data_IF_042297152961
#
_entry.id   IF_042297152961
#
_cell.length_a   1.000
_cell.length_b   1.000
_cell.length_c   1.000
_cell.angle_alpha   90.00
_cell.angle_beta   90.00
_cell.angle_gamma   90.00
#
_symmetry.space_group_name_H-M   'P 1'
#
loop_
_entity.id
_entity.type
_entity.pdbx_description
1 polymer ?
#
# COMPACT_ATOMS: atom_id res chain seq x y z
N UNK A 1 9.35 20.70 26.38
CA UNK A 1 9.28 20.20 26.05
C UNK A 1 8.61 19.80 24.45
N UNK A 2 9.01 19.39 23.84
CA UNK A 2 8.16 20.17 22.24
C UNK A 2 7.83 18.80 21.63
N UNK A 3 6.52 18.52 21.36
CA UNK A 3 6.11 17.61 20.21
C UNK A 3 6.28 17.99 19.04
N UNK A 4 7.01 17.15 17.79
CA UNK A 4 6.62 17.56 16.36
C UNK A 4 6.24 16.36 15.89
N UNK A 5 4.70 16.78 15.01
CA UNK A 5 3.84 16.21 14.47
C UNK A 5 4.59 16.04 13.00
N UNK A 6 4.55 14.75 12.61
CA UNK A 6 5.05 14.42 11.07
C UNK A 6 4.40 13.91 10.55
N UNK A 7 3.74 14.39 9.43
CA UNK A 7 2.94 13.81 8.16
C UNK A 7 3.89 12.66 7.56
N UNK A 8 3.65 11.19 7.09
CA UNK A 8 4.49 10.25 6.15
C UNK A 8 3.74 9.69 5.69
N UNK A 9 3.61 9.76 4.19
CA UNK A 9 3.34 8.64 3.22
C UNK A 9 4.14 7.70 2.69
N UNK A 10 4.16 6.38 3.20
CA UNK A 10 4.28 5.28 2.51
C UNK A 10 3.78 4.21 1.59
N UNK A 11 4.18 3.52 0.70
CA UNK A 11 3.96 2.65 0.13
C UNK A 11 4.34 1.22 0.80
N UNK A 12 3.52 0.73 1.06
CA UNK A 12 4.51 -1.07 1.78
C UNK A 12 3.79 -2.08 0.90
N UNK A 13 4.50 -2.83 0.46
CA UNK A 13 4.00 -4.45 0.07
C UNK A 13 3.90 -5.12 1.30
N UNK A 14 3.04 -6.06 1.54
CA UNK A 14 3.29 -7.60 2.41
C UNK A 14 3.62 -8.75 2.08
N UNK A 15 4.61 -9.55 2.78
CA UNK A 15 5.17 -10.13 2.01
C UNK A 15 4.55 -11.53 2.11
N UNK A 16 4.41 -12.26 1.24
CA UNK A 16 3.72 -13.43 0.64
C UNK A 16 2.83 -14.22 1.89
N UNK A 17 4.39 -14.85 2.43
CA UNK A 17 3.95 -15.58 3.47
C UNK A 17 3.04 -14.94 4.98
N UNK A 18 2.90 -13.47 5.39
CA UNK A 18 2.25 -12.68 5.84
C UNK A 18 0.52 -13.37 5.23
N UNK A 19 0.21 -12.98 4.26
CA UNK A 19 -1.03 -13.44 3.80
C UNK A 19 -1.19 -14.34 3.74
N UNK A 20 -0.60 -15.26 3.68
CA UNK A 20 -0.89 -16.80 3.35
C UNK A 20 -1.18 -18.09 4.56
N UNK A 21 -0.48 -17.53 5.83
CA UNK A 21 -1.28 -17.60 7.02
C UNK A 21 -2.85 -17.14 7.75
N UNK A 22 -3.23 -16.51 6.20
CA UNK A 22 -4.48 -16.29 6.57
C UNK A 22 -5.69 -16.31 5.38
N UNK A 23 -4.97 -16.78 4.46
CA UNK A 23 -5.68 -17.28 3.03
C UNK A 23 -5.62 -18.28 2.61
N UNK A 24 -6.44 -18.92 1.98
CA UNK A 24 -6.71 -20.28 1.46
C UNK A 24 -5.43 -20.42 0.24
N UNK A 25 -5.76 -19.21 -0.93
CA UNK A 25 -4.59 -19.76 -1.53
C UNK A 25 -3.88 -18.12 -1.93
N UNK A 26 -3.02 -18.15 -2.85
CA UNK A 26 -2.35 -17.03 -2.72
C UNK A 26 -2.93 -16.19 -3.53
N UNK A 27 -2.57 -14.97 -2.82
CA UNK A 27 -3.05 -13.10 -3.84
C UNK A 27 -2.88 -13.02 -4.91
N UNK A 28 -1.31 -13.49 -5.54
CA UNK A 28 -1.34 -13.07 -6.79
C UNK A 28 -2.15 -14.13 -7.90
N UNK A 29 -2.86 -15.17 -7.32
CA UNK A 29 -3.98 -15.74 -8.66
C UNK A 29 -4.77 -14.65 -8.87
N UNK A 30 -5.33 -13.95 -7.69
CA UNK A 30 -6.67 -13.07 -7.77
C UNK A 30 -5.78 -11.96 -8.83
N UNK A 31 -4.56 -11.47 -8.41
CA UNK A 31 -3.86 -10.76 -9.45
C UNK A 31 -3.98 -11.01 -10.73
N UNK A 32 -3.61 -12.12 -10.75
CA UNK A 32 -3.14 -12.59 -12.62
C UNK A 32 -4.59 -13.37 -13.04
N UNK A 33 -5.87 -13.70 -12.13
CA UNK A 33 -7.15 -13.80 -13.27
C UNK A 33 -7.64 -12.49 -13.70
N UNK A 34 -7.42 -11.27 -12.65
CA UNK A 34 -8.29 -10.24 -13.08
C UNK A 34 -7.30 -9.20 -13.84
N UNK A 35 -5.82 -9.69 -14.19
CA UNK A 35 -5.33 -9.20 -15.34
C UNK A 35 -5.51 -9.65 -16.87
N UNK A 36 -5.67 -11.06 -16.76
CA UNK A 36 -6.08 -11.63 -17.81
C UNK A 36 -7.20 -10.96 -17.97
N UNK A 37 -8.39 -10.80 -17.36
CA UNK A 37 -9.39 -10.42 -18.03
C UNK A 37 -9.67 -8.70 -18.20
N UNK A 38 -8.66 -8.10 -17.62
CA UNK A 38 -8.46 -6.65 -18.13
C UNK A 38 -7.66 -6.48 -19.50
N UNK A 39 -6.78 -7.40 -19.71
CA UNK A 39 -6.03 -8.04 -21.06
C UNK A 39 -6.72 -7.90 -22.06
N UNK A 40 -7.76 -9.11 -21.82
CA UNK A 40 -8.97 -9.18 -23.10
C UNK A 40 -10.17 -8.11 -22.86
N UNK A 41 -10.16 -7.99 -22.12
CA UNK A 41 -10.61 -6.22 -22.14
C UNK A 41 -10.43 -5.10 -23.11
N UNK A 42 -9.23 -4.45 -22.37
CA UNK A 42 -8.30 -3.67 -23.44
C UNK A 42 -7.98 -3.99 -24.82
N UNK A 43 -7.96 -5.23 -25.45
CA UNK A 43 -7.65 -6.13 -26.64
C UNK A 43 -8.71 -6.07 -27.40
N UNK A 44 -9.98 -5.92 -26.62
CA UNK A 44 -11.07 -6.46 -27.33
C UNK A 44 -11.59 -4.45 -27.74
N UNK A 45 -11.75 -4.01 -27.02
CA UNK A 45 -12.09 -2.50 -26.61
C UNK A 45 -11.07 -1.57 -27.56
N UNK A 46 -9.92 -1.66 -27.96
CA UNK A 46 -9.14 -0.85 -28.62
C UNK A 46 -8.48 0.23 -27.81
N UNK A 47 -8.88 0.07 -25.38
CA UNK A 47 -8.17 1.09 -24.79
C UNK A 47 -6.80 1.30 -24.89
N UNK A 48 -6.52 2.46 -24.64
CA UNK A 48 -4.98 3.15 -24.68
C UNK A 48 -3.95 2.95 -22.82
N UNK A 49 -5.17 1.67 -22.04
CA UNK A 49 -5.17 1.59 -20.68
C UNK A 49 -5.57 0.76 -20.36
N UNK A 50 -5.77 -0.14 -18.97
CA UNK A 50 -6.38 -1.03 -18.13
C UNK A 50 -7.12 -0.21 -17.12
N UNK A 51 -8.43 -0.57 -17.02
CA UNK A 51 -9.47 -0.17 -16.30
C UNK A 51 -8.55 -0.43 -14.31
N UNK A 52 -9.53 0.13 -13.71
CA UNK A 52 -9.16 -0.22 -12.02
C UNK A 52 -10.49 -1.48 -11.72
N UNK A 53 -9.95 -2.41 -10.86
CA UNK A 53 -10.54 -3.61 -10.50
C UNK A 53 -12.22 -2.87 -10.44
N UNK A 54 -12.61 -2.35 -9.82
CA UNK A 54 -14.15 -1.71 -9.81
C UNK A 54 -14.77 -1.69 -11.12
N UNK A 55 -14.13 -1.72 -12.00
CA UNK A 55 -14.58 -1.19 -13.43
C UNK A 55 -15.13 -2.48 -14.29
N UNK A 56 -14.65 -3.42 -13.01
CA UNK A 56 -14.85 -5.15 -13.70
C UNK A 56 -16.44 -5.69 -13.02
N UNK A 57 -16.91 -4.78 -11.99
CA UNK A 57 -18.09 -4.89 -11.45
C UNK A 57 -19.44 -5.24 -12.18
N UNK A 58 -19.83 -6.46 -11.70
CA UNK A 58 -21.35 -6.45 -12.40
C UNK A 58 -21.21 -6.23 -14.35
N UNK A 59 -20.20 -6.44 -14.55
CA UNK A 59 -19.72 -6.55 -16.10
C UNK A 59 -20.26 -8.34 -16.14
N UNK A 60 -20.93 -8.20 -17.89
CA UNK A 60 -20.82 -10.13 -18.46
C UNK A 60 -19.68 -10.55 -18.27
N UNK A 61 -19.60 -11.84 -17.83
CA UNK A 61 -17.98 -12.31 -18.14
C UNK A 61 -17.38 -12.45 -16.90
N UNK A 62 -17.91 -11.88 -16.02
CA UNK A 62 -16.52 -11.04 -14.66
C UNK A 62 -17.20 -11.88 -13.45
N UNK A 63 -17.04 -12.91 -12.82
CA UNK A 63 -17.07 -13.39 -11.63
C UNK A 63 -17.36 -12.34 -10.49
N UNK A 64 -18.45 -11.87 -10.47
CA UNK A 64 -18.55 -11.33 -8.97
C UNK A 64 -17.75 -11.70 -7.55
N UNK A 65 -17.50 -13.29 -7.53
CA UNK A 65 -16.70 -13.45 -6.69
C UNK A 65 -14.88 -12.89 -6.60
N UNK A 66 -14.53 -13.25 -7.53
CA UNK A 66 -13.65 -12.71 -7.91
C UNK A 66 -12.96 -11.13 -7.54
N UNK A 67 -14.16 -10.15 -7.37
CA UNK A 67 -13.85 -9.00 -7.20
C UNK A 67 -14.11 -8.64 -5.30
N UNK A 68 -15.25 -9.64 -5.17
CA UNK A 68 -15.08 -9.53 -3.17
C UNK A 68 -14.02 -10.70 -2.99
N UNK A 69 -13.75 -11.47 -3.43
CA UNK A 69 -12.36 -12.01 -3.29
C UNK A 69 -10.76 -10.93 -3.05
N UNK A 70 -10.88 -9.73 -4.00
CA UNK A 70 -10.05 -8.84 -4.19
C UNK A 70 -10.04 -8.10 -2.90
N UNK A 71 -11.23 -7.84 -2.75
CA UNK A 71 -11.43 -6.86 -1.49
C UNK A 71 -11.24 -7.34 -0.43
N UNK A 72 -11.79 -8.30 0.23
CA UNK A 72 -11.34 -9.01 0.93
C UNK A 72 -10.02 -9.48 1.29
N UNK A 73 -9.27 -9.51 1.19
CA UNK A 73 -7.75 -9.73 0.70
C UNK A 73 -7.50 -8.06 1.24
N UNK A 74 -7.59 -7.12 0.21
CA UNK A 74 -7.18 -5.92 0.42
C UNK A 74 -7.77 -5.44 1.62
N UNK A 75 -8.96 -5.71 2.76
CA UNK A 75 -9.24 -5.89 3.77
C UNK A 75 -8.16 -6.19 4.94
N UNK A 76 -7.92 -7.52 4.78
CA UNK A 76 -7.22 -8.41 5.65
C UNK A 76 -5.80 -7.46 5.06
N UNK A 77 -5.09 -7.02 4.09
CA UNK A 77 -3.79 -6.54 3.89
C UNK A 77 -3.83 -5.48 4.93
N UNK A 78 -4.85 -4.20 4.57
CA UNK A 78 -5.18 -3.06 5.18
C UNK A 78 -5.06 -3.36 7.21
N UNK A 79 -5.71 -4.18 7.61
CA UNK A 79 -5.55 -4.80 9.14
C UNK A 79 -4.22 -5.54 9.18
N UNK A 80 -3.51 -6.35 8.78
CA UNK A 80 -2.48 -6.80 8.82
C UNK A 80 -1.20 -5.34 8.82
N UNK A 81 -1.16 -4.67 8.01
CA UNK A 81 -0.17 -3.78 7.87
C UNK A 81 -0.43 -2.64 9.15
N UNK A 82 -1.45 -2.36 9.20
CA UNK A 82 -1.64 -1.52 10.46
C UNK A 82 -0.98 -1.88 11.57
N UNK A 83 -1.80 -3.39 12.00
CA UNK A 83 -0.82 -4.06 13.25
C UNK A 83 0.54 -4.39 13.00
N UNK A 84 1.26 -4.37 12.23
CA UNK A 84 2.84 -4.82 12.18
C UNK A 84 3.34 -3.33 12.35
N UNK A 85 2.73 -2.19 11.61
CA UNK A 85 3.49 -0.70 11.70
C UNK A 85 3.16 -0.21 12.79
N UNK A 86 2.13 -0.31 13.82
CA UNK A 86 1.60 -0.17 15.12
C UNK A 86 2.87 -0.69 16.34
N UNK A 87 3.05 -2.09 15.59
CA UNK A 87 4.07 -2.90 16.76
C UNK A 87 5.34 -2.56 16.48
N UNK A 88 5.40 -2.03 15.21
CA UNK A 88 7.08 -1.95 14.95
C UNK A 88 7.49 -0.11 15.62
N UNK A 89 6.29 0.68 15.21
CA UNK A 89 6.47 1.98 15.49
C UNK A 89 6.06 2.74 17.14
N UNK A 90 5.34 1.69 17.31
CA UNK A 90 5.11 2.61 19.01
C UNK A 90 6.29 2.57 19.95
N UNK A 91 7.20 1.96 19.39
CA UNK A 91 8.42 2.01 20.59
C UNK A 91 9.34 3.34 20.52
N UNK A 92 9.05 3.98 19.44
CA UNK A 92 10.28 4.43 18.42
C UNK A 92 9.64 6.19 18.93
N UNK A 93 8.23 6.18 18.53
CA UNK A 93 6.96 7.27 18.28
C UNK A 93 6.49 7.49 19.56
N UNK A 94 5.97 8.42 20.05
CA UNK A 94 5.04 8.92 21.56
C UNK A 94 3.47 8.54 20.90
N UNK A 95 3.48 8.97 19.52
CA UNK A 95 2.33 8.63 19.02
C UNK A 95 2.13 8.14 17.88
N UNK A 96 1.55 6.99 17.17
CA UNK A 96 1.37 6.66 15.59
C UNK A 96 -0.11 6.56 15.21
N UNK A 97 -0.61 7.72 14.27
CA UNK A 97 -1.97 7.81 13.75
C UNK A 97 -2.19 7.80 12.49
N UNK A 98 -2.93 6.75 11.91
CA UNK A 98 -3.38 6.66 10.07
C UNK A 98 -4.12 7.68 10.30
N UNK A 99 -3.78 8.68 8.93
CA UNK A 99 -4.87 9.11 8.49
C UNK A 99 -5.95 8.15 7.31
N UNK A 100 -4.82 7.28 6.64
CA UNK A 100 -5.98 6.42 5.26
C UNK A 100 -4.91 4.97 5.33
N UNK A 101 -5.16 4.58 4.98
CA UNK A 101 -5.07 2.77 4.59
C UNK A 101 -5.85 2.85 2.83
N UNK A 102 -4.95 2.83 1.85
CA UNK A 102 -5.24 2.84 0.74
C UNK A 102 -4.30 1.24 0.01
N UNK A 103 -5.61 0.72 -0.61
CA UNK A 103 -4.65 -0.83 -1.45
C UNK A 103 -4.76 -0.13 -3.09
N UNK A 104 -3.52 -0.49 -3.49
CA UNK A 104 -2.88 0.29 -4.75
C UNK A 104 -3.54 -0.34 -5.82
N UNK A 105 -3.92 -2.00 -5.57
CA UNK A 105 -4.79 -3.08 -6.49
C UNK A 105 -6.32 -1.94 -7.32
N UNK A 106 -6.66 -1.07 -6.37
CA UNK A 106 -7.93 -0.73 -6.78
C UNK A 106 -7.69 0.83 -7.26
N UNK A 107 -6.63 1.66 -7.49
CA UNK A 107 -6.46 2.58 -8.07
C UNK A 107 -5.91 1.92 -9.42
N UNK A 108 -5.98 3.24 -10.69
CA UNK A 108 -5.66 3.15 -11.82
C UNK A 108 -4.66 2.91 -12.44
N UNK A 109 -4.42 1.48 -13.10
CA UNK A 109 -2.90 1.15 -13.09
C UNK A 109 -2.56 2.13 -13.55
N UNK A 110 -0.82 2.06 -13.73
CA UNK A 110 -0.05 2.97 -14.88
C UNK A 110 0.47 2.21 -15.91
N UNK A 111 0.37 0.98 -15.96
CA UNK A 111 1.10 -0.12 -17.12
C UNK A 111 -0.09 0.14 -18.18
N UNK A 112 0.29 0.23 -19.12
CA UNK A 112 -0.37 0.13 -20.73
C UNK A 112 -0.17 -0.72 -21.21
N UNK A 113 -1.29 -1.15 -22.22
CA UNK A 113 -1.11 -2.79 -23.07
C UNK A 113 0.00 -2.55 -23.77
N UNK A 114 1.10 -1.60 -24.85
CA UNK A 114 1.69 -1.58 -25.27
C UNK A 114 3.28 -2.02 -24.55
N UNK A 115 3.23 -1.74 -23.28
CA UNK A 115 4.65 -1.89 -22.55
C UNK A 115 5.04 -3.16 -22.94
N UNK A 116 6.54 -3.50 -23.09
CA UNK A 116 6.94 -4.63 -22.10
C UNK A 116 6.68 -5.50 -20.56
N UNK A 117 6.30 -6.62 -20.85
CA UNK A 117 5.62 -7.61 -20.06
C UNK A 117 4.59 -6.47 -19.10
N UNK A 118 3.16 -6.26 -19.94
CA UNK A 118 2.18 -5.65 -19.54
C UNK A 118 1.41 -6.33 -18.68
N UNK A 119 1.22 -7.54 -18.83
CA UNK A 119 0.69 -8.49 -18.13
C UNK A 119 0.73 -8.89 -17.11
N UNK A 120 2.15 -9.11 -16.95
CA UNK A 120 2.94 -9.49 -15.68
C UNK A 120 2.88 -8.27 -14.65
N UNK A 121 3.43 -6.99 -15.08
CA UNK A 121 2.98 -5.38 -14.00
C UNK A 121 1.78 -5.41 -13.81
N UNK A 122 0.58 -5.85 -14.71
CA UNK A 122 -1.00 -6.09 -14.56
C UNK A 122 -1.33 -6.91 -13.09
N UNK A 123 -0.81 -7.81 -13.79
CA UNK A 123 -1.03 -9.28 -12.50
C UNK A 123 -0.43 -8.46 -11.13
N UNK A 124 0.56 -8.05 -11.16
CA UNK A 124 1.58 -7.62 -9.82
C UNK A 124 0.53 -6.10 -9.56
N UNK A 125 0.45 -5.21 -9.81
CA UNK A 125 -0.91 -4.25 -9.62
C UNK A 125 -1.70 -4.51 -8.95
N UNK A 126 -2.66 -5.35 -9.81
CA UNK A 126 -3.78 -6.17 -9.22
C UNK A 126 -3.97 -7.27 -8.16
N UNK A 127 -2.48 -7.10 -7.56
CA UNK A 127 -2.55 -8.29 -6.29
C UNK A 127 -2.50 -7.33 -5.31
N UNK A 128 -3.57 -7.78 -4.52
CA UNK A 128 -3.91 -6.44 -3.32
C UNK A 128 -3.32 -6.76 -2.12
N UNK A 129 -1.87 -6.96 -1.99
CA UNK A 129 -0.95 -6.62 -1.22
C UNK A 129 -0.01 -5.74 -1.05
N UNK A 130 -0.21 -4.79 -1.79
CA UNK A 130 0.46 -3.05 -1.68
C UNK A 130 -0.58 -2.42 -1.41
N UNK A 131 -0.44 -1.27 0.13
CA UNK A 131 -0.84 -0.76 0.45
C UNK A 131 -0.26 0.74 0.56
N UNK A 132 -0.93 1.64 -0.28
CA UNK A 132 -0.80 3.40 0.38
C UNK A 132 -0.99 3.83 1.77
N UNK A 133 -0.25 4.48 2.88
CA UNK A 133 -0.76 4.43 4.01
C UNK A 133 -0.35 5.84 4.62
N UNK A 134 -1.25 6.74 4.96
CA UNK A 134 -0.59 8.40 5.68
C UNK A 134 -0.59 8.27 6.84
N UNK A 135 0.60 8.83 7.49
CA UNK A 135 0.69 8.28 9.40
C UNK A 135 1.25 9.96 9.73
N UNK A 136 0.58 10.17 10.84
CA UNK A 136 1.04 10.96 11.53
C UNK A 136 1.52 10.45 12.55
N UNK A 137 2.82 10.98 12.87
CA UNK A 137 3.89 10.45 13.94
C UNK A 137 4.00 11.53 14.84
N UNK A 138 4.31 11.17 15.91
CA UNK A 138 4.57 12.25 17.50
C UNK A 138 6.07 11.64 17.71
N UNK A 139 7.30 12.96 17.84
CA UNK A 139 7.94 12.92 18.15
C UNK A 139 8.34 13.75 19.07
N UNK A 140 8.58 13.08 20.61
CA UNK A 140 9.18 14.12 21.58
C UNK A 140 10.68 14.32 21.82
N UNK A 141 10.65 15.67 21.69
CA UNK A 141 12.64 16.29 22.01
C UNK A 141 12.19 17.15 22.92
N UNK A 142 13.80 17.28 23.19
CA UNK A 142 14.04 18.86 24.69
C UNK A 142 13.96 19.40 23.44
N UNK A 143 13.94 20.79 24.47
CA UNK A 143 13.78 21.93 23.64
C UNK A 143 15.26 22.78 23.49
N UNK A 144 16.38 21.93 23.88
CA UNK A 144 17.66 22.12 23.01
C UNK A 144 17.95 21.81 21.80
N UNK A 145 17.43 20.59 21.43
CA UNK A 145 16.99 20.55 20.49
C UNK A 145 16.46 20.62 19.11
N UNK A 146 15.40 21.26 19.65
CA UNK A 146 14.27 21.61 18.90
C UNK A 146 14.09 22.41 17.46
N UNK A 147 15.54 23.32 17.66
CA UNK A 147 15.69 24.66 16.70
C UNK A 147 16.09 23.83 15.25
N UNK A 148 16.51 22.60 15.52
CA UNK A 148 17.19 22.19 14.30
C UNK A 148 16.05 21.08 13.57
N UNK A 149 15.71 21.37 12.21
CA UNK A 149 14.39 20.91 11.44
C UNK A 149 14.38 19.21 11.07
N UNK A 150 15.37 18.96 12.03
CA UNK A 150 15.52 17.02 12.14
C UNK A 150 14.97 16.35 11.88
N UNK A 151 13.54 16.81 12.44
CA UNK A 151 12.33 16.00 12.72
C UNK A 151 12.10 14.82 12.07
N UNK A 152 11.84 15.55 10.30
CA UNK A 152 11.26 15.16 9.12
C UNK A 152 12.38 13.94 8.52
N UNK A 153 13.42 14.40 8.50
CA UNK A 153 14.86 13.50 8.02
C UNK A 153 14.91 12.40 9.04
N UNK A 154 14.51 12.08 10.25
CA UNK A 154 15.02 11.15 11.50
C UNK A 154 13.58 10.28 11.39
N UNK A 155 12.43 10.85 11.46
CA UNK A 155 11.09 9.94 10.87
C UNK A 155 11.47 9.24 9.87
N UNK A 156 11.40 9.60 8.52
CA UNK A 156 11.99 8.98 7.57
C UNK A 156 12.97 7.91 8.13
N UNK A 157 14.06 8.40 8.54
CA UNK A 157 14.75 6.80 8.39
C UNK A 157 14.97 6.07 9.29
N UNK A 158 13.61 6.35 10.70
CA UNK A 158 13.38 5.78 11.43
C UNK A 158 12.50 4.53 10.77
N UNK A 159 11.48 4.94 9.91
CA UNK A 159 10.76 3.87 9.46
C UNK A 159 10.99 3.10 8.45
N UNK A 160 12.08 3.13 7.75
CA UNK A 160 12.71 2.58 6.76
C UNK A 160 13.44 1.42 7.66
N UNK A 161 14.39 2.03 8.50
CA UNK A 161 14.77 0.89 9.47
C UNK A 161 14.00 0.05 10.14
N UNK A 162 13.04 0.44 10.81
CA UNK A 162 11.54 -0.19 11.79
C UNK A 162 11.20 -1.08 10.54
N UNK A 163 10.56 -1.06 9.09
CA UNK A 163 9.50 -1.46 8.74
C UNK A 163 10.55 -2.13 7.56
N UNK A 164 11.63 -1.74 6.82
CA UNK A 164 11.84 -2.86 5.95
C UNK A 164 12.06 -4.43 6.17
N UNK A 165 12.56 -4.82 7.33
CA UNK A 165 12.29 -6.61 7.32
C UNK A 165 11.45 -6.68 7.90
N UNK A 166 10.01 -6.37 7.86
CA UNK A 166 8.79 -6.98 8.39
C UNK A 166 7.49 -6.87 6.90
N UNK A 167 7.96 -6.16 6.01
CA UNK A 167 7.63 -5.99 4.38
C UNK A 167 8.31 -6.86 3.14
N UNK A 168 7.82 -6.83 2.24
CA UNK A 168 8.74 -6.91 1.40
C UNK A 168 9.26 -5.89 0.72
N UNK A 169 8.56 -4.71 0.29
CA UNK A 169 9.09 -3.46 0.31
C UNK A 169 8.26 -2.05 0.82
N UNK A 170 9.60 -1.40 1.05
CA UNK A 170 9.02 -0.35 1.80
C UNK A 170 9.32 1.24 0.92
N UNK A 171 8.34 1.89 0.95
CA UNK A 171 8.62 3.22 0.14
C UNK A 171 8.29 4.15 1.16
N UNK A 172 9.19 5.27 1.27
CA UNK A 172 8.94 6.67 1.43
C UNK A 172 8.23 7.32 0.75
N UNK A 173 7.07 7.84 0.16
CA UNK A 173 6.61 8.67 -0.90
C UNK A 173 6.54 9.95 -0.54
N UNK A 174 6.46 10.37 0.32
CA UNK A 174 6.29 11.72 1.25
C UNK A 174 6.46 11.99 2.44
N UNK A 175 6.93 13.39 3.13
CA UNK A 175 6.80 13.50 4.29
C UNK A 175 7.01 15.02 4.53
N UNK A 176 5.90 15.39 5.47
CA UNK A 176 6.33 16.98 5.85
C UNK A 176 6.21 17.37 7.57
N UNK A 177 6.57 17.92 7.48
CA UNK A 177 6.38 18.88 9.11
C UNK A 177 5.00 19.46 9.47
N UNK A 178 4.09 18.87 10.22
CA UNK A 178 3.25 19.45 10.92
C UNK A 178 3.48 20.76 11.88
N UNK A 179 3.21 22.02 11.40
CA UNK A 179 3.24 22.88 11.73
C UNK A 179 2.04 23.25 12.33
N UNK A 180 2.36 23.50 14.02
CA UNK A 180 0.93 23.60 14.68
C UNK A 180 0.77 25.49 14.71
#
# INVERSE_FOLDING_TARGET
MRFDRTLVTLNVQLKAETLQQHLPCSASIIGRTLATIADDYARSSGEGYYPAIEFFRGREGVDPELIESAEQVSWLAAKLAREIIQKQLRPIFSSVSFQSIQNLAFSMPRVRPNQKDALEKLAQHYTPDTLKIELVLTIMRRDSEAEDDRAEPYARKMMFRWLESVFETVEVAGSSVLTS
#
